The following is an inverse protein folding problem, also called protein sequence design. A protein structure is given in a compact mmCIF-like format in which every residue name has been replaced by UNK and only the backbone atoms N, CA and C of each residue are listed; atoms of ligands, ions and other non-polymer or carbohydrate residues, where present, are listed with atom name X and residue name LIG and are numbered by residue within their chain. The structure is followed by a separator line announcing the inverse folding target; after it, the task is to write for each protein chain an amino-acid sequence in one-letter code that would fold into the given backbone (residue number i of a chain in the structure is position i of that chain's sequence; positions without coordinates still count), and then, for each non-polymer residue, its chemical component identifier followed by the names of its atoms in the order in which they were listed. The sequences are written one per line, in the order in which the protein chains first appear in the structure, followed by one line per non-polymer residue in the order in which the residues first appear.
data_IF_352232499377
#
_entry.id   IF_352232499377
#
_cell.length_a   1.000
_cell.length_b   1.000
_cell.length_c   1.000
_cell.angle_alpha   90.00
_cell.angle_beta   90.00
_cell.angle_gamma   90.00
#
_symmetry.space_group_name_H-M   'P 1'
#
loop_
_entity.id
_entity.type
_entity.pdbx_description
1 polymer ?
#
# COMPACT_ATOMS: atom_id res chain seq x y z
N UNK A 1 61.11 -19.74 -31.84
CA UNK A 1 61.96 -18.37 -31.50
C UNK A 1 61.36 -17.52 -30.00
N UNK A 2 62.24 -17.95 -29.18
CA UNK A 2 62.39 -16.88 -28.13
C UNK A 2 61.57 -15.54 -27.72
N UNK A 3 60.94 -15.24 -26.51
CA UNK A 3 60.81 -14.12 -25.92
C UNK A 3 60.08 -13.89 -25.13
N UNK A 4 60.70 -14.00 -23.49
CA UNK A 4 60.42 -13.98 -22.10
C UNK A 4 60.44 -12.67 -22.24
N UNK A 5 59.26 -12.46 -21.58
CA UNK A 5 59.02 -10.93 -20.54
C UNK A 5 58.74 -11.50 -19.27
N UNK A 6 59.91 -11.32 -18.00
CA UNK A 6 59.21 -10.95 -16.73
C UNK A 6 59.24 -10.31 -16.61
N UNK A 7 57.69 -10.19 -15.79
CA UNK A 7 57.78 -8.86 -14.91
C UNK A 7 57.82 -8.92 -13.19
N UNK A 8 58.82 -8.16 -12.58
CA UNK A 8 59.07 -8.20 -11.15
C UNK A 8 58.00 -7.85 -10.29
N UNK A 9 57.52 -7.89 -9.29
CA UNK A 9 56.48 -8.43 -8.33
C UNK A 9 57.75 -7.14 -7.41
N UNK A 10 57.22 -5.95 -6.77
CA UNK A 10 57.87 -5.10 -5.67
C UNK A 10 57.15 -5.27 -4.52
N UNK A 11 58.44 -5.81 -3.63
CA UNK A 11 58.59 -6.44 -2.37
C UNK A 11 57.76 -4.76 -1.19
N UNK A 12 56.97 -5.25 -0.24
CA UNK A 12 56.32 -4.33 0.39
C UNK A 12 57.52 -3.71 1.43
N UNK A 13 57.64 -2.39 1.48
CA UNK A 13 58.36 -1.67 2.34
C UNK A 13 58.06 -1.90 3.98
N UNK A 14 58.49 -2.11 4.63
CA UNK A 14 58.65 -2.19 6.06
C UNK A 14 59.10 -0.93 6.75
N UNK A 15 57.92 -0.09 7.65
CA UNK A 15 58.01 0.74 7.97
C UNK A 15 57.78 0.57 9.99
N UNK A 16 59.06 1.33 10.04
CA UNK A 16 59.63 0.90 11.80
C UNK A 16 58.32 1.19 12.96
N UNK A 17 57.98 0.71 13.90
CA UNK A 17 57.21 0.58 14.57
C UNK A 17 58.25 1.76 16.26
N UNK A 18 57.71 2.82 16.05
CA UNK A 18 57.95 3.38 17.66
C UNK A 18 56.77 3.71 18.31
N UNK A 19 56.75 3.06 19.40
CA UNK A 19 55.62 2.98 20.63
C UNK A 19 56.08 4.56 21.00
N UNK A 20 54.94 5.32 21.11
CA UNK A 20 54.63 6.46 21.98
C UNK A 20 53.55 6.68 22.43
N UNK A 21 53.29 5.82 24.02
CA UNK A 21 52.48 6.14 25.05
C UNK A 21 52.44 7.39 25.50
N UNK A 22 51.85 8.08 24.80
CA UNK A 22 51.43 9.44 25.79
C UNK A 22 49.70 9.52 25.87
N UNK A 23 49.22 8.83 26.69
CA UNK A 23 47.97 8.97 27.59
C UNK A 23 47.86 10.40 27.76
N UNK A 24 47.09 10.80 26.45
CA UNK A 24 46.66 12.65 27.34
C UNK A 24 44.97 12.17 28.15
N UNK A 25 45.07 12.58 29.70
CA UNK A 25 44.14 12.24 30.21
C UNK A 25 42.81 12.85 30.16
N UNK A 26 41.87 12.46 29.81
CA UNK A 26 40.51 12.57 29.75
C UNK A 26 40.26 13.24 31.33
N UNK A 27 39.79 14.51 31.02
CA UNK A 27 39.22 15.15 32.09
C UNK A 27 37.70 15.48 32.18
N UNK A 28 37.88 14.43 33.33
CA UNK A 28 36.37 13.79 33.27
C UNK A 28 35.58 14.95 33.55
N UNK A 29 36.47 16.47 34.33
CA UNK A 29 35.40 17.24 35.02
C UNK A 29 34.66 18.36 33.50
N UNK A 30 35.01 18.02 32.36
CA UNK A 30 34.19 18.65 31.29
C UNK A 30 32.67 18.47 31.25
N UNK A 31 32.46 17.34 31.55
CA UNK A 31 31.10 16.60 31.38
C UNK A 31 29.94 17.67 32.30
N UNK A 32 30.40 17.84 33.55
CA UNK A 32 29.39 17.87 34.90
C UNK A 32 29.27 19.53 35.04
N UNK A 33 29.99 20.18 34.16
CA UNK A 33 29.32 21.80 34.46
C UNK A 33 28.77 22.56 33.05
N UNK A 34 28.31 21.67 31.97
CA UNK A 34 27.44 22.43 31.03
C UNK A 34 26.60 20.79 30.82
N UNK A 35 24.87 21.41 32.03
CA UNK A 35 23.95 20.84 31.56
C UNK A 35 23.83 21.54 29.85
N UNK A 36 23.82 20.54 28.78
CA UNK A 36 23.01 21.30 28.00
C UNK A 36 21.48 20.89 28.05
N UNK A 37 21.53 22.59 28.29
CA UNK A 37 20.16 23.05 28.33
C UNK A 37 19.74 22.95 26.99
N UNK A 38 19.19 21.66 26.53
CA UNK A 38 18.57 21.90 25.19
C UNK A 38 17.32 22.64 26.02
N UNK A 39 16.74 23.42 25.06
CA UNK A 39 15.31 24.24 25.64
C UNK A 39 14.57 23.06 24.67
N UNK A 40 13.88 22.20 24.45
CA UNK A 40 13.49 21.08 23.51
C UNK A 40 11.88 21.60 23.87
N UNK A 41 11.66 21.85 25.30
CA UNK A 41 10.42 22.22 25.58
C UNK A 41 10.35 23.50 26.38
N UNK A 42 9.60 24.26 25.77
CA UNK A 42 8.74 25.35 27.18
C UNK A 42 7.75 24.20 28.31
N UNK A 43 7.80 25.01 29.20
CA UNK A 43 7.06 24.53 30.25
C UNK A 43 5.32 24.61 29.88
N UNK A 44 5.15 24.61 28.89
CA UNK A 44 4.14 24.53 28.24
C UNK A 44 4.24 23.39 26.87
N UNK A 45 4.42 22.37 27.28
CA UNK A 45 4.75 21.18 26.36
C UNK A 45 3.38 20.94 25.55
N UNK A 46 2.64 20.68 24.52
CA UNK A 46 1.79 19.81 24.11
C UNK A 46 2.30 18.61 24.09
N UNK A 47 0.93 17.67 24.57
CA UNK A 47 1.22 16.56 24.87
C UNK A 47 0.63 15.13 23.53
N UNK A 48 1.05 13.91 23.95
CA UNK A 48 0.69 13.31 22.93
C UNK A 48 -0.98 12.66 23.19
N UNK A 49 -1.47 13.13 24.04
CA UNK A 49 -3.16 12.74 24.40
C UNK A 49 -3.67 14.10 24.08
N UNK A 50 -3.70 15.57 23.94
CA UNK A 50 -4.17 16.10 23.39
C UNK A 50 -4.08 16.48 21.72
N UNK A 51 -3.23 15.39 21.11
CA UNK A 51 -3.36 15.51 19.70
C UNK A 51 -3.99 14.32 18.72
N UNK A 52 -4.56 13.26 20.67
CA UNK A 52 -5.50 12.45 19.97
C UNK A 52 -6.74 13.15 19.96
N UNK A 53 -7.16 14.31 21.10
CA UNK A 53 -7.75 14.60 21.42
C UNK A 53 -8.50 15.48 20.10
N UNK A 54 -7.45 16.37 19.38
CA UNK A 54 -8.23 17.15 18.01
C UNK A 54 -8.18 16.38 17.20
N UNK A 55 -7.45 15.12 16.67
CA UNK A 55 -7.51 14.44 15.78
C UNK A 55 -8.74 13.38 15.75
N UNK A 56 -9.48 13.43 16.93
CA UNK A 56 -11.03 12.57 17.21
C UNK A 56 -12.03 13.48 17.01
N UNK A 57 -11.56 14.92 17.59
CA UNK A 57 -13.00 15.85 17.29
C UNK A 57 -12.85 16.09 15.41
N UNK A 58 -11.77 15.74 14.94
CA UNK A 58 -11.79 15.85 13.47
C UNK A 58 -12.55 14.86 12.63
N UNK A 59 -12.33 13.49 13.48
CA UNK A 59 -12.76 12.36 12.81
C UNK A 59 -14.35 12.46 12.86
N UNK A 60 -14.65 12.52 14.27
CA UNK A 60 -16.38 12.39 14.15
C UNK A 60 -16.76 13.83 14.26
N UNK A 61 -16.19 15.12 14.02
CA UNK A 61 -17.02 16.56 14.05
C UNK A 61 -17.79 16.95 15.00
N UNK A 62 -18.03 16.14 16.40
CA UNK A 62 -19.09 16.10 17.25
C UNK A 62 -18.47 15.61 18.51
N UNK A 63 -18.13 16.86 19.50
CA UNK A 63 -17.13 16.67 20.80
C UNK A 63 -17.81 15.54 21.89
N UNK A 64 -19.38 15.23 21.54
CA UNK A 64 -19.58 14.01 22.62
C UNK A 64 -19.44 12.83 21.92
N UNK A 65 -19.10 12.36 20.62
CA UNK A 65 -19.06 11.26 19.74
C UNK A 65 -17.53 11.29 20.26
N UNK A 66 -16.66 12.38 19.72
CA UNK A 66 -15.20 12.27 19.62
C UNK A 66 -14.54 12.20 21.51
N UNK A 67 -15.34 12.76 22.57
CA UNK A 67 -15.06 12.58 23.70
C UNK A 67 -15.47 11.04 24.14
N UNK A 68 -16.21 10.43 24.01
CA UNK A 68 -16.73 8.57 24.07
C UNK A 68 -15.56 8.17 23.27
N UNK A 69 -15.12 7.79 22.21
CA UNK A 69 -13.58 7.63 21.48
C UNK A 69 -12.53 7.56 22.01
N UNK A 70 -12.75 8.89 22.97
CA UNK A 70 -11.19 8.58 23.38
C UNK A 70 -11.73 8.60 25.05
N UNK A 71 -12.85 7.71 25.65
CA UNK A 71 -12.53 7.26 26.82
C UNK A 71 -13.33 8.40 27.52
N UNK A 72 -13.18 9.63 27.26
CA UNK A 72 -13.11 10.58 28.38
C UNK A 72 -14.70 11.49 28.39
N UNK A 73 -15.03 12.68 29.19
CA UNK A 73 -16.68 13.58 29.42
C UNK A 73 -15.62 14.18 28.00
N UNK A 74 -17.14 14.75 27.83
CA UNK A 74 -16.72 16.13 26.67
C UNK A 74 -16.36 17.36 27.26
N UNK A 75 -16.59 17.40 28.83
CA UNK A 75 -16.38 18.50 29.18
C UNK A 75 -14.09 18.48 29.30
N UNK A 76 -14.00 17.56 29.93
CA UNK A 76 -12.46 17.24 29.89
C UNK A 76 -11.67 17.50 28.49
N UNK A 77 -12.45 16.44 27.51
CA UNK A 77 -11.95 16.89 26.29
C UNK A 77 -12.07 18.02 24.87
N UNK A 78 -12.61 18.79 25.67
CA UNK A 78 -13.32 20.17 25.05
C UNK A 78 -12.66 21.39 26.11
N UNK A 79 -12.12 21.18 27.53
CA UNK A 79 -10.82 21.90 28.26
C UNK A 79 -9.37 21.53 27.54
N UNK A 80 -9.56 20.14 27.43
CA UNK A 80 -8.05 19.94 27.09
C UNK A 80 -7.86 20.33 24.96
N UNK A 81 -8.81 20.58 24.25
CA UNK A 81 -8.79 21.60 23.25
C UNK A 81 -8.31 22.57 23.06
N UNK A 82 -9.09 23.24 23.79
CA UNK A 82 -8.94 24.81 24.25
C UNK A 82 -7.51 25.16 24.91
N UNK A 83 -6.88 24.29 26.01
CA UNK A 83 -5.88 24.62 26.48
C UNK A 83 -5.03 24.25 25.17
N UNK A 84 -4.91 23.48 24.30
CA UNK A 84 -4.25 23.55 23.29
C UNK A 84 -3.78 24.55 21.77
N UNK A 85 -5.33 25.32 22.32
CA UNK A 85 -5.75 26.26 21.33
C UNK A 85 -4.62 27.58 22.13
N UNK A 86 -4.84 27.49 23.22
CA UNK A 86 -4.10 28.70 23.78
C UNK A 86 -2.65 28.72 23.96
N UNK A 87 -1.96 27.32 24.17
CA UNK A 87 -0.91 27.31 24.00
C UNK A 87 -0.13 27.11 22.69
N UNK A 88 -1.11 27.08 21.29
CA UNK A 88 -0.68 27.11 20.02
C UNK A 88 -0.99 29.08 19.76
N UNK A 89 -1.55 29.58 20.38
CA UNK A 89 -2.35 31.02 20.24
C UNK A 89 -2.91 30.83 18.82
N UNK A 90 -3.45 29.47 18.98
CA UNK A 90 -4.57 29.26 17.38
C UNK A 90 -5.68 28.45 17.18
N UNK A 91 -6.77 29.08 17.26
CA UNK A 91 -8.00 28.62 17.33
C UNK A 91 -7.98 27.44 15.73
N UNK A 92 -8.19 26.09 16.67
CA UNK A 92 -8.22 24.78 15.53
C UNK A 92 -9.63 24.33 15.05
N UNK A 93 -10.43 24.91 15.53
CA UNK A 93 -11.78 24.03 15.07
C UNK A 93 -13.06 25.38 15.23
N UNK A 94 -13.66 25.54 14.27
CA UNK A 94 -14.70 26.69 14.25
C UNK A 94 -16.17 25.44 15.02
N UNK A 95 -16.58 26.23 15.98
CA UNK A 95 -17.41 25.81 16.99
C UNK A 95 -18.80 26.30 16.62
N UNK A 96 -18.86 27.22 15.76
CA UNK A 96 -20.04 28.45 15.06
C UNK A 96 -20.71 27.60 14.58
N UNK A 97 -19.74 26.33 14.11
CA UNK A 97 -20.49 25.33 12.74
C UNK A 97 -21.48 24.04 13.71
N UNK A 98 -22.09 23.21 12.98
CA UNK A 98 -22.46 22.04 13.25
C UNK A 98 -22.90 20.98 11.94
N UNK A 99 -22.12 19.97 11.34
CA UNK A 99 -21.19 19.77 12.09
C UNK A 99 -19.79 20.69 12.54
N UNK A 100 -18.98 20.46 13.60
CA UNK A 100 -17.64 21.31 13.98
C UNK A 100 -16.55 20.94 13.19
N UNK A 101 -16.32 22.06 12.44
CA UNK A 101 -15.20 22.08 11.29
C UNK A 101 -13.81 22.31 11.67
N UNK A 102 -12.67 22.07 11.59
CA UNK A 102 -11.79 22.66 11.34
C UNK A 102 -11.25 24.19 10.93
N UNK A 103 -10.65 25.00 11.44
CA UNK A 103 -10.04 26.25 10.50
C UNK A 103 -9.10 25.68 9.42
N UNK A 104 -8.85 26.61 8.70
CA UNK A 104 -7.30 26.55 7.70
C UNK A 104 -6.26 25.76 8.43
N UNK A 105 -6.01 26.51 9.36
CA UNK A 105 -4.64 26.66 10.12
C UNK A 105 -4.55 25.01 10.97
N UNK A 106 -6.02 25.11 11.55
CA UNK A 106 -6.47 23.26 12.09
C UNK A 106 -6.34 22.71 11.54
N UNK A 107 -6.69 22.62 10.42
CA UNK A 107 -6.27 21.34 8.87
C UNK A 107 -5.05 20.62 9.12
N UNK A 108 -3.90 21.99 8.77
CA UNK A 108 -2.49 21.26 8.98
C UNK A 108 -2.22 21.02 9.99
N UNK A 109 -2.05 21.80 11.32
CA UNK A 109 -2.27 21.14 12.94
C UNK A 109 -2.15 20.04 13.03
N UNK A 110 -4.14 19.79 12.32
CA UNK A 110 -4.42 17.78 12.54
C UNK A 110 -3.97 17.16 11.69
N UNK A 111 -3.09 17.45 10.57
CA UNK A 111 -2.74 16.36 9.93
C UNK A 111 -1.38 16.17 10.29
N UNK A 112 -1.10 17.58 11.00
CA UNK A 112 0.92 17.21 11.74
C UNK A 112 0.49 16.41 12.69
N UNK A 113 -0.65 16.11 13.73
CA UNK A 113 -0.85 15.72 14.70
C UNK A 113 -0.74 14.34 14.37
N UNK A 114 -1.86 14.24 13.56
CA UNK A 114 -1.45 12.30 12.64
C UNK A 114 -0.35 11.95 12.60
N UNK A 115 1.03 12.63 12.48
CA UNK A 115 1.93 12.11 12.14
C UNK A 115 2.77 11.66 13.36
N UNK A 116 2.74 12.93 14.06
CA UNK A 116 3.54 12.34 15.33
C UNK A 116 2.54 11.29 15.78
N UNK A 117 1.07 11.58 16.13
CA UNK A 117 0.83 10.21 17.00
C UNK A 117 1.04 8.53 16.02
N UNK A 118 1.58 9.18 14.90
CA UNK A 118 1.66 7.49 13.90
C UNK A 118 3.57 7.00 14.70
N UNK A 119 4.29 8.15 14.41
CA UNK A 119 5.73 8.31 14.86
C UNK A 119 5.47 7.56 16.46
N UNK A 120 4.55 8.16 17.24
CA UNK A 120 4.80 7.53 18.60
C UNK A 120 4.18 5.70 18.90
N UNK A 121 3.63 5.33 17.69
CA UNK A 121 2.99 4.50 17.63
C UNK A 121 4.02 3.67 17.72
N UNK A 122 5.01 3.88 15.99
CA UNK A 122 6.15 2.90 16.15
C UNK A 122 7.27 2.82 16.76
N UNK A 123 7.38 3.52 18.34
CA UNK A 123 8.17 3.01 18.91
C UNK A 123 7.37 1.75 19.66
N UNK A 124 6.19 1.11 19.92
CA UNK A 124 5.89 0.24 20.13
C UNK A 124 5.56 -1.08 19.53
N UNK A 125 5.77 -0.44 17.57
CA UNK A 125 5.35 -1.85 16.98
C UNK A 125 7.17 -2.07 16.74
N UNK A 126 8.55 -1.04 17.32
CA UNK A 126 9.79 -1.49 17.36
C UNK A 126 9.58 -2.82 18.50
N UNK A 127 9.42 -2.54 19.29
CA UNK A 127 9.24 -3.38 20.66
C UNK A 127 8.64 -4.82 20.20
N UNK A 128 7.56 -4.57 19.65
CA UNK A 128 6.84 -5.88 18.82
C UNK A 128 7.60 -6.61 17.91
N UNK A 129 8.17 -6.27 17.10
CA UNK A 129 9.13 -6.79 16.13
C UNK A 129 10.29 -7.36 16.78
N UNK A 130 10.88 -6.83 17.69
CA UNK A 130 12.08 -7.65 18.24
C UNK A 130 10.86 -8.68 19.19
N UNK A 131 9.98 -9.39 19.40
CA UNK A 131 9.17 -10.71 20.04
C UNK A 131 9.49 -11.75 19.09
N UNK A 132 9.45 -12.64 19.48
CA UNK A 132 9.37 -13.95 19.03
C UNK A 132 8.14 -14.16 18.16
N UNK A 133 6.51 -13.39 19.41
CA UNK A 133 5.72 -13.39 18.85
C UNK A 133 5.02 -12.39 17.62
N UNK A 134 4.64 -12.63 16.89
CA UNK A 134 3.73 -12.10 16.04
C UNK A 134 2.02 -11.48 16.73
N UNK A 135 2.67 -10.00 16.82
CA UNK A 135 1.39 -9.90 17.27
C UNK A 135 1.21 -7.99 16.64
N UNK A 136 -0.13 -7.27 16.63
CA UNK A 136 -0.16 -5.97 16.94
C UNK A 136 -1.29 -5.60 16.01
N UNK A 137 -1.42 -4.57 15.49
CA UNK A 137 -2.38 -4.08 14.73
C UNK A 137 -1.92 -3.87 12.63
N UNK A 138 -2.19 -4.62 11.90
CA UNK A 138 -1.87 -4.34 10.54
C UNK A 138 -3.10 -3.95 9.84
N UNK A 139 -2.73 -2.61 9.12
CA UNK A 139 -3.92 -1.58 8.21
C UNK A 139 -3.49 -1.94 6.88
N UNK A 140 -4.26 -2.94 5.87
CA UNK A 140 -4.03 -3.40 4.69
C UNK A 140 -5.02 -2.41 3.76
N UNK A 141 -4.61 -1.68 2.78
CA UNK A 141 -5.10 -1.36 1.49
C UNK A 141 -5.22 -2.51 0.35
N UNK A 142 -5.94 -2.73 0.02
CA UNK A 142 -6.33 -3.66 -0.77
C UNK A 142 -7.27 -3.08 -2.65
N UNK A 143 -6.67 -3.14 -3.38
CA UNK A 143 -7.60 -2.71 -5.01
C UNK A 143 -8.94 -3.30 -5.02
N UNK A 144 -9.81 -2.67 -5.63
CA UNK A 144 -11.48 -3.69 -5.89
C UNK A 144 -11.37 -4.02 -6.95
N UNK A 145 -10.70 -4.32 -7.53
CA UNK A 145 -10.62 -5.45 -8.77
C UNK A 145 -9.46 -6.22 -8.08
N UNK A 146 -9.24 -7.15 -7.21
CA UNK A 146 -8.33 -7.73 -6.31
C UNK A 146 -9.27 -7.99 -4.47
N UNK A 147 -9.55 -7.58 -4.16
CA UNK A 147 -9.97 -7.61 -2.90
C UNK A 147 -11.44 -8.58 -2.62
N UNK A 148 -12.26 -8.26 -3.68
CA UNK A 148 -13.62 -9.77 -3.63
C UNK A 148 -13.39 -11.06 -3.54
N UNK A 149 -11.63 -11.09 -4.45
CA UNK A 149 -11.69 -12.54 -4.83
C UNK A 149 -10.54 -13.02 -4.03
N UNK A 150 -9.48 -12.43 -3.20
CA UNK A 150 -8.21 -12.87 -2.93
C UNK A 150 -8.59 -13.32 -1.32
N UNK A 151 -9.36 -12.22 -0.80
CA UNK A 151 -9.47 -12.09 0.69
C UNK A 151 -10.05 -13.30 1.33
N UNK A 152 -10.89 -13.92 0.31
CA UNK A 152 -11.35 -15.13 0.82
C UNK A 152 -10.36 -16.52 0.72
N UNK A 153 -9.08 -16.26 0.03
CA UNK A 153 -8.18 -17.40 0.06
C UNK A 153 -7.47 -17.45 0.97
N UNK A 154 -6.72 -16.09 1.61
CA UNK A 154 -6.28 -16.17 2.52
C UNK A 154 -6.27 -15.97 3.75
N UNK A 155 -7.52 -14.84 4.19
CA UNK A 155 -7.34 -13.78 5.29
C UNK A 155 -8.10 -14.93 6.35
N UNK A 156 -8.93 -16.11 6.23
CA UNK A 156 -8.84 -16.62 7.31
C UNK A 156 -7.65 -17.74 7.85
N UNK A 157 -7.11 -17.82 7.68
CA UNK A 157 -5.60 -19.24 7.17
C UNK A 157 -4.88 -17.92 8.17
N UNK A 158 -5.09 -16.96 7.98
CA UNK A 158 -4.16 -16.05 8.25
C UNK A 158 -4.44 -15.53 9.96
N UNK A 159 -5.57 -15.38 10.32
CA UNK A 159 -6.15 -15.11 11.19
C UNK A 159 -5.91 -16.33 12.29
N UNK A 160 -6.39 -16.83 12.20
CA UNK A 160 -6.21 -18.17 12.33
C UNK A 160 -4.60 -18.74 13.06
N UNK A 161 -3.36 -18.75 12.11
CA UNK A 161 -2.20 -18.66 12.27
C UNK A 161 -1.56 -17.64 13.30
N UNK A 162 -1.77 -16.32 13.39
CA UNK A 162 -1.54 -15.01 13.99
C UNK A 162 -3.16 -14.67 14.58
N UNK A 163 -3.65 -15.60 15.78
CA UNK A 163 -4.41 -14.43 16.54
C UNK A 163 -4.39 -13.24 16.91
N UNK A 164 -3.11 -13.34 17.78
CA UNK A 164 -2.39 -11.99 18.18
C UNK A 164 -2.81 -10.76 16.88
N UNK A 165 -2.40 -11.06 16.11
CA UNK A 165 -2.60 -9.95 14.65
C UNK A 165 -3.96 -9.60 14.53
N UNK A 166 -4.43 -8.28 14.77
CA UNK A 166 -5.98 -7.43 14.11
C UNK A 166 -5.84 -6.89 12.91
N UNK A 167 -5.99 -7.79 12.17
CA UNK A 167 -5.97 -6.93 10.70
C UNK A 167 -7.49 -5.56 10.34
N UNK A 168 -7.00 -4.98 10.07
CA UNK A 168 -8.14 -4.19 9.16
C UNK A 168 -7.59 -3.76 7.98
N UNK A 169 -8.93 -3.83 7.28
CA UNK A 169 -8.81 -3.81 5.62
C UNK A 169 -9.43 -2.73 5.02
N UNK A 170 -9.07 -1.97 4.35
CA UNK A 170 -9.43 -0.94 3.24
C UNK A 170 -9.33 -0.78 2.00
N UNK A 171 -10.79 -0.88 1.34
CA UNK A 171 -10.24 -1.16 -0.24
C UNK A 171 -10.36 -0.06 -0.61
N UNK A 172 -9.62 0.44 -2.27
CA UNK A 172 -8.94 1.97 -2.36
C UNK A 172 -8.59 2.11 -3.12
N UNK A 173 -8.60 2.92 -4.41
CA UNK A 173 -8.31 2.74 -5.69
C UNK A 173 -6.54 2.91 -5.58
N UNK A 174 -6.02 2.48 -6.28
CA UNK A 174 -4.49 2.52 -6.29
C UNK A 174 -4.09 4.02 -5.81
N UNK A 175 -4.50 5.26 -6.46
CA UNK A 175 -3.66 6.34 -6.01
C UNK A 175 -4.00 6.58 -4.43
N UNK A 176 -5.07 6.37 -4.14
CA UNK A 176 -5.76 6.60 -2.79
C UNK A 176 -4.89 5.78 -1.62
N UNK A 177 -4.55 4.68 -2.53
CA UNK A 177 -3.90 3.73 -1.47
C UNK A 177 -2.51 4.33 -1.32
N UNK A 178 -1.76 4.73 -2.72
CA UNK A 178 -0.29 5.00 -2.31
C UNK A 178 -0.31 5.90 -1.96
N UNK A 179 -1.43 7.03 -1.61
CA UNK A 179 -1.06 8.32 -0.74
C UNK A 179 -1.23 7.95 0.62
N UNK A 180 -1.87 6.92 0.85
CA UNK A 180 -2.24 6.92 2.99
C UNK A 180 -0.65 6.11 3.08
N UNK A 181 -0.25 5.21 2.00
CA UNK A 181 0.80 4.78 2.14
C UNK A 181 2.23 5.29 2.62
N UNK A 182 2.19 6.35 1.72
CA UNK A 182 3.32 7.42 2.42
C UNK A 182 2.99 8.28 3.06
N UNK A 183 1.54 8.58 3.52
CA UNK A 183 1.62 9.12 5.15
C UNK A 183 1.20 7.93 6.40
N UNK A 184 1.48 7.26 6.13
CA UNK A 184 1.47 6.61 7.07
C UNK A 184 0.24 5.49 7.56
N UNK A 185 -0.79 6.10 7.10
CA UNK A 185 -2.30 5.67 7.05
C UNK A 185 -2.68 4.29 7.00
N UNK A 186 -1.81 3.68 6.15
CA UNK A 186 -1.72 1.88 6.08
C UNK A 186 -0.31 1.51 5.91
N UNK A 187 -0.34 0.54 6.83
CA UNK A 187 0.85 0.00 6.68
C UNK A 187 1.51 -1.03 5.91
N UNK A 188 0.24 -2.03 4.88
CA UNK A 188 0.60 -1.93 3.65
C UNK A 188 -0.48 -2.10 2.91
N UNK A 189 -0.28 -2.55 1.41
CA UNK A 189 -1.09 -3.01 0.40
C UNK A 189 -1.08 -4.01 -0.49
N UNK A 190 -1.66 -4.72 -1.49
CA UNK A 190 -2.22 -5.50 -2.24
C UNK A 190 -2.49 -4.84 -3.33
N UNK A 191 -1.49 -4.29 -4.50
CA UNK A 191 -1.39 -3.63 -5.43
C UNK A 191 -0.91 -4.33 -6.67
N UNK A 192 -1.51 -4.17 -8.05
CA UNK A 192 -1.02 -4.44 -9.12
C UNK A 192 0.48 -3.35 -8.94
N UNK A 193 1.35 -4.20 -9.65
CA UNK A 193 2.99 -3.28 -9.83
C UNK A 193 3.39 -3.32 -11.39
N UNK A 194 3.75 -2.54 -11.41
CA UNK A 194 5.49 -1.36 -10.70
C UNK A 194 4.34 -0.51 -10.95
N UNK A 195 4.43 0.60 -9.42
CA UNK A 195 3.74 1.62 -9.51
C UNK A 195 4.71 2.95 -9.38
N UNK A 196 6.19 2.28 -9.87
CA UNK A 196 7.42 3.57 -9.86
C UNK A 196 7.81 4.61 -8.81
N UNK A 197 6.92 4.13 -7.64
CA UNK A 197 7.09 5.18 -6.55
C UNK A 197 8.42 4.92 -5.10
N UNK A 198 9.60 5.93 -5.60
CA UNK A 198 10.71 5.77 -5.06
C UNK A 198 10.65 5.40 -3.35
N UNK A 199 9.99 6.32 -2.41
CA UNK A 199 9.47 6.02 -1.75
C UNK A 199 8.66 4.78 -1.22
N UNK A 200 8.32 3.90 -1.84
CA UNK A 200 7.60 2.54 -1.62
C UNK A 200 8.43 1.37 -1.94
N UNK A 201 8.49 -0.01 -1.03
CA UNK A 201 8.88 -0.90 -1.49
C UNK A 201 7.94 -1.99 -1.66
N UNK A 202 8.28 -3.45 -2.76
CA UNK A 202 7.10 -3.39 -3.91
C UNK A 202 7.49 -5.00 -3.74
N UNK A 203 7.19 -5.49 -2.76
CA UNK A 203 7.35 -7.23 -2.66
C UNK A 203 6.72 -7.67 -3.31
N UNK A 204 7.09 -8.76 -4.83
CA UNK A 204 6.21 -9.69 -5.71
C UNK A 204 5.69 -10.53 -5.16
N UNK A 205 4.43 -10.75 -5.76
CA UNK A 205 3.67 -11.95 -4.30
C UNK A 205 3.17 -13.33 -5.21
N UNK A 206 2.95 -12.75 -6.70
CA UNK A 206 2.63 -13.58 -7.91
C UNK A 206 2.35 -12.60 -8.89
N UNK A 207 1.87 -13.33 -10.09
CA UNK A 207 1.50 -13.02 -10.71
C UNK A 207 0.22 -13.51 -11.73
N UNK A 208 -1.21 -12.57 -11.69
CA UNK A 208 -2.34 -12.81 -12.20
C UNK A 208 -2.67 -13.12 -13.63
N UNK A 209 -2.96 -14.29 -14.02
CA UNK A 209 -3.39 -14.01 -15.75
C UNK A 209 -4.32 -12.88 -15.77
N UNK A 210 -4.98 -12.41 -17.35
CA UNK A 210 -6.30 -12.35 -17.93
C UNK A 210 -6.86 -13.21 -18.22
N UNK A 211 -7.89 -13.05 -18.38
CA UNK A 211 -8.67 -13.70 -18.89
C UNK A 211 -9.97 -13.14 -20.07
N UNK A 212 -10.48 -13.40 -21.21
CA UNK A 212 -10.94 -12.86 -22.38
C UNK A 212 -12.59 -12.96 -21.62
N UNK A 213 -13.46 -12.38 -21.46
CA UNK A 213 -14.93 -12.45 -20.65
C UNK A 213 -16.09 -11.97 -22.37
N UNK A 214 -16.87 -12.90 -22.57
CA UNK A 214 -17.39 -12.17 -23.72
C UNK A 214 -18.70 -12.37 -23.78
N UNK A 215 -19.99 -11.53 -24.47
CA UNK A 215 -21.45 -11.62 -24.71
C UNK A 215 -21.37 -13.37 -25.56
N UNK A 216 -22.46 -13.68 -24.75
CA UNK A 216 -22.98 -14.78 -25.04
C UNK A 216 -23.21 -15.21 -26.97
N UNK A 217 -23.57 -14.10 -27.70
CA UNK A 217 -23.14 -14.09 -29.05
C UNK A 217 -22.28 -13.38 -30.17
N UNK A 218 -20.78 -13.57 -29.25
CA UNK A 218 -19.89 -12.96 -29.49
C UNK A 218 -19.01 -14.24 -30.27
N UNK A 219 -18.74 -13.98 -31.61
CA UNK A 219 -17.59 -14.83 -32.49
C UNK A 219 -16.67 -15.39 -32.18
N UNK A 220 -15.85 -15.14 -31.39
CA UNK A 220 -14.96 -15.21 -30.74
C UNK A 220 -15.03 -15.87 -29.69
N UNK A 221 -15.91 -16.53 -29.18
CA UNK A 221 -16.28 -17.65 -28.37
C UNK A 221 -16.41 -18.96 -28.97
N UNK A 222 -16.36 -19.35 -30.42
CA UNK A 222 -15.74 -20.49 -30.93
C UNK A 222 -14.41 -20.58 -30.74
N UNK A 223 -13.90 -20.06 -30.41
CA UNK A 223 -12.16 -20.15 -30.25
C UNK A 223 -11.66 -21.00 -28.44
N UNK A 224 -11.08 -21.96 -28.73
CA UNK A 224 -10.68 -22.46 -27.46
C UNK A 224 -9.54 -21.27 -26.34
N UNK A 225 -8.55 -20.09 -27.31
CA UNK A 225 -8.05 -19.16 -26.73
C UNK A 225 -7.83 -18.05 -27.56
N UNK A 226 -7.78 -16.81 -26.96
CA UNK A 226 -7.68 -15.57 -27.74
C UNK A 226 -6.32 -14.81 -27.39
N UNK A 227 -5.70 -14.85 -29.05
CA UNK A 227 -5.05 -13.73 -28.91
C UNK A 227 -4.88 -12.36 -28.70
N UNK A 228 -4.03 -11.25 -28.00
CA UNK A 228 -4.36 -10.31 -27.72
C UNK A 228 -4.80 -9.29 -29.26
N UNK A 229 -4.04 -9.59 -30.45
CA UNK A 229 -4.36 -9.02 -31.66
C UNK A 229 -5.43 -9.31 -31.90
N UNK A 230 -6.73 -10.22 -31.87
CA UNK A 230 -7.84 -10.13 -32.19
C UNK A 230 -8.66 -9.57 -31.26
N UNK A 231 -8.39 -8.63 -30.20
CA UNK A 231 -8.94 -7.84 -29.48
C UNK A 231 -8.88 -6.25 -29.87
N UNK A 232 -7.87 -6.18 -31.11
CA UNK A 232 -7.63 -4.62 -31.02
C UNK A 232 -8.60 -4.23 -32.26
N UNK A 233 -9.28 -5.21 -32.56
CA UNK A 233 -10.70 -4.79 -33.50
C UNK A 233 -12.14 -4.82 -32.82
N UNK A 234 -12.02 -5.58 -31.72
CA UNK A 234 -13.69 -5.89 -31.29
C UNK A 234 -13.56 -4.75 -30.43
N UNK A 235 -15.22 -4.50 -30.39
CA UNK A 235 -15.31 -3.55 -29.15
C UNK A 235 -15.79 -3.75 -28.06
N UNK A 236 -14.60 -3.14 -26.54
CA UNK A 236 -14.65 -3.27 -25.63
C UNK A 236 -15.37 -2.80 -24.22
N UNK A 237 -15.67 -3.20 -23.05
CA UNK A 237 -16.12 -2.90 -22.29
C UNK A 237 -14.63 -2.40 -21.11
N UNK A 238 -14.68 -1.37 -20.66
CA UNK A 238 -13.21 -1.53 -19.81
C UNK A 238 -13.50 -0.96 -18.81
N UNK A 239 -12.74 -0.90 -17.75
CA UNK A 239 -13.22 -0.16 -16.34
C UNK A 239 -12.70 1.20 -16.51
N UNK A 240 -12.89 2.33 -15.66
CA UNK A 240 -12.37 3.47 -15.71
C UNK A 240 -11.35 3.81 -14.77
N UNK A 241 -10.29 4.64 -15.63
CA UNK A 241 -9.11 5.44 -15.35
C UNK A 241 -8.78 5.13 -13.63
N UNK A 242 -9.90 5.50 -12.89
CA UNK A 242 -9.41 5.48 -11.56
C UNK A 242 -9.32 3.74 -10.86
N UNK A 243 -9.29 2.68 -11.75
CA UNK A 243 -8.31 1.27 -11.40
C UNK A 243 -6.90 1.24 -12.31
N UNK A 244 -6.19 0.70 -11.95
CA UNK A 244 -4.82 0.49 -12.44
C UNK A 244 -5.24 -0.55 -13.82
N UNK A 245 -6.33 -1.42 -13.62
CA UNK A 245 -6.26 -2.25 -14.80
C UNK A 245 -7.45 -1.83 -15.37
N UNK A 246 -7.88 -0.89 -15.71
CA UNK A 246 -8.56 -0.42 -16.96
C UNK A 246 -7.16 0.27 -18.09
N UNK A 247 -6.40 1.06 -17.21
CA UNK A 247 -5.33 1.32 -18.46
C UNK A 247 -4.42 -0.17 -18.76
N UNK A 248 -4.33 -1.21 -18.03
CA UNK A 248 -3.71 -2.79 -18.14
C UNK A 248 -4.74 -3.24 -19.62
N UNK A 249 -6.11 -3.15 -19.31
CA UNK A 249 -6.53 -3.93 -20.78
C UNK A 249 -6.59 -2.81 -21.68
N UNK A 250 -6.67 -1.76 -22.19
CA UNK A 250 -5.84 -1.09 -23.08
C UNK A 250 -4.37 -1.50 -23.64
N UNK A 251 -3.76 -1.54 -22.96
CA UNK A 251 -2.29 -2.32 -22.80
C UNK A 251 -2.32 -3.56 -23.94
N UNK A 252 -2.82 -4.52 -23.05
CA UNK A 252 -3.53 -5.81 -23.55
C UNK A 252 -3.29 -5.84 -24.89
N UNK A 253 -4.61 -5.21 -25.59
CA UNK A 253 -4.74 -4.92 -26.76
C UNK A 253 -4.53 -4.12 -27.65
N UNK A 254 -2.99 -3.26 -27.33
CA UNK A 254 -2.37 -2.55 -27.85
C UNK A 254 -3.11 -1.34 -28.19
N UNK A 255 -3.86 -0.61 -27.45
CA UNK A 255 -4.46 0.48 -27.83
C UNK A 255 -4.34 1.98 -26.82
N UNK A 256 -4.27 2.88 -28.00
CA UNK A 256 -3.43 3.87 -27.55
C UNK A 256 -4.55 5.20 -27.36
N UNK A 257 -5.94 4.39 -27.52
CA UNK A 257 -6.90 5.73 -27.91
C UNK A 257 -8.64 4.74 -27.18
N UNK A 258 -9.55 5.37 -26.96
CA UNK A 258 -10.75 5.15 -26.33
C UNK A 258 -11.88 4.63 -27.85
N UNK A 259 -10.96 4.66 -29.12
CA UNK A 259 -12.26 4.64 -30.37
C UNK A 259 -12.89 4.02 -30.39
N UNK A 260 -13.12 2.40 -29.79
CA UNK A 260 -13.49 1.06 -29.66
C UNK A 260 -13.74 0.93 -28.16
N UNK A 261 -13.79 1.59 -27.67
CA UNK A 261 -13.94 1.37 -26.19
C UNK A 261 -16.03 1.53 -26.21
N UNK A 262 -16.55 0.25 -25.95
CA UNK A 262 -18.34 0.71 -26.20
C UNK A 262 -18.82 1.27 -24.57
N UNK A 263 -18.53 0.92 -23.24
CA UNK A 263 -18.75 1.46 -22.25
C UNK A 263 -17.44 1.46 -21.27
N UNK A 264 -17.34 2.34 -20.40
CA UNK A 264 -16.90 2.27 -19.22
C UNK A 264 -17.16 2.19 -17.79
N UNK A 265 -16.92 0.96 -16.97
CA UNK A 265 -17.48 0.43 -16.02
C UNK A 265 -16.43 0.67 -14.76
N UNK A 266 -17.38 1.18 -13.34
CA UNK A 266 -17.01 1.43 -12.05
C UNK A 266 -16.28 0.07 -11.32
N UNK A 267 -16.93 -1.43 -11.63
CA UNK A 267 -16.34 -2.55 -11.40
C UNK A 267 -16.33 -3.42 -12.26
N UNK A 268 -15.76 -4.25 -11.33
CA UNK A 268 -15.83 -5.47 -12.43
C UNK A 268 -16.84 -6.70 -12.59
N UNK A 269 -18.25 -6.26 -11.22
CA UNK A 269 -19.60 -6.44 -11.51
C UNK A 269 -19.79 -6.30 -12.96
N UNK A 270 -20.34 -4.75 -12.64
CA UNK A 270 -20.83 -3.73 -13.58
C UNK A 270 -20.27 -3.81 -15.32
N UNK A 271 -18.81 -4.13 -15.32
CA UNK A 271 -17.59 -4.46 -16.44
C UNK A 271 -18.38 -5.78 -17.22
N UNK A 272 -18.88 -6.60 -16.57
CA UNK A 272 -19.62 -7.90 -16.86
C UNK A 272 -21.04 -7.80 -17.35
N UNK A 273 -21.74 -7.00 -16.83
CA UNK A 273 -23.37 -6.45 -17.14
C UNK A 273 -23.21 -5.46 -18.79
N UNK A 274 -21.97 -4.84 -18.56
CA UNK A 274 -22.32 -3.48 -20.11
C UNK A 274 -21.90 -4.79 -20.70
N UNK A 275 -20.66 -5.75 -20.86
CA UNK A 275 -20.56 -6.73 -22.12
C UNK A 275 -21.38 -7.51 -22.38
N UNK A 276 -22.51 -8.06 -21.43
CA UNK A 276 -23.52 -8.62 -21.96
C UNK A 276 -24.66 -8.20 -22.69
N UNK A 277 -24.84 -6.81 -22.21
CA UNK A 277 -26.00 -6.46 -22.78
C UNK A 277 -25.18 -5.27 -24.39
N UNK A 278 -24.04 -4.78 -24.34
CA UNK A 278 -23.43 -4.44 -25.48
C UNK A 278 -22.77 -5.29 -26.60
N UNK A 279 -22.87 -6.84 -26.52
CA UNK A 279 -22.30 -8.16 -27.15
C UNK A 279 -20.91 -7.79 -27.74
N UNK A 280 -20.25 -7.00 -26.25
CA UNK A 280 -18.76 -6.78 -26.55
C UNK A 280 -18.07 -7.74 -25.97
N UNK A 281 -16.79 -7.77 -25.88
CA UNK A 281 -15.46 -8.34 -25.20
C UNK A 281 -14.68 -6.98 -23.45
N UNK A 282 -14.86 -8.04 -22.47
CA UNK A 282 -13.71 -7.73 -21.58
C UNK A 282 -12.92 -8.28 -21.41
N UNK A 283 -11.88 -8.08 -20.43
CA UNK A 283 -10.90 -8.59 -19.83
C UNK A 283 -10.67 -8.96 -18.43
N UNK A 284 -10.84 -10.18 -17.34
CA UNK A 284 -10.78 -10.40 -16.54
C UNK A 284 -9.76 -10.81 -15.42
N UNK A 285 -9.48 -10.21 -14.41
CA UNK A 285 -8.60 -10.99 -13.77
C UNK A 285 -8.79 -12.30 -13.24
N UNK A 286 -7.67 -13.57 -13.42
CA UNK A 286 -8.18 -14.86 -13.27
C UNK A 286 -8.64 -15.07 -11.67
N UNK A 287 -8.34 -14.60 -11.12
CA UNK A 287 -9.11 -14.33 -9.64
C UNK A 287 -10.61 -14.60 -10.02
N UNK A 288 -10.98 -13.19 -10.61
CA UNK A 288 -12.45 -13.17 -10.80
C UNK A 288 -13.55 -14.43 -11.00
N UNK A 289 -12.79 -15.14 -11.81
CA UNK A 289 -13.70 -16.21 -12.32
C UNK A 289 -14.31 -17.19 -11.22
N UNK A 290 -13.29 -17.35 -10.48
CA UNK A 290 -14.21 -18.21 -9.06
C UNK A 290 -15.41 -17.90 -8.62
N UNK A 291 -15.91 -16.60 -8.99
CA UNK A 291 -17.24 -15.94 -8.47
C UNK A 291 -18.25 -15.71 -9.58
N UNK A 292 -17.75 -16.66 -11.29
CA UNK A 292 -19.06 -16.64 -11.75
C UNK A 292 -19.83 -17.61 -11.81
N UNK A 293 -21.01 -17.43 -12.17
CA UNK A 293 -21.95 -18.44 -12.54
C UNK A 293 -21.40 -19.59 -13.58
N UNK A 294 -22.07 -21.36 -13.48
CA UNK A 294 -21.88 -21.86 -14.53
C UNK A 294 -22.12 -21.32 -15.96
N UNK A 295 -23.00 -19.96 -16.29
CA UNK A 295 -23.38 -19.92 -17.30
C UNK A 295 -22.29 -18.61 -17.91
N UNK A 296 -21.89 -18.14 -16.77
CA UNK A 296 -20.57 -16.90 -16.93
C UNK A 296 -19.02 -17.75 -17.51
N UNK A 297 -18.65 -19.03 -17.01
CA UNK A 297 -18.30 -19.84 -17.40
C UNK A 297 -18.38 -20.48 -18.59
N UNK A 298 -19.00 -20.81 -19.46
CA UNK A 298 -19.03 -20.79 -20.39
C UNK A 298 -18.63 -19.51 -21.48
N UNK A 299 -18.41 -18.08 -21.29
CA UNK A 299 -18.42 -16.90 -22.11
C UNK A 299 -17.13 -16.89 -21.56
N UNK A 300 -15.94 -16.86 -21.27
CA UNK A 300 -14.73 -17.07 -20.60
C UNK A 300 -13.80 -18.07 -21.70
N UNK A 301 -12.50 -16.79 -22.27
CA UNK A 301 -11.62 -17.91 -22.78
C UNK A 301 -10.43 -17.42 -22.34
N UNK A 302 -9.34 -18.35 -22.22
CA UNK A 302 -7.96 -18.07 -21.83
C UNK A 302 -7.18 -17.17 -23.20
N UNK A 303 -6.16 -16.83 -22.90
CA UNK A 303 -5.50 -15.86 -23.76
C UNK A 303 -4.38 -16.90 -24.18
N UNK A 304 -3.42 -17.13 -25.77
CA UNK A 304 -2.69 -17.68 -25.95
C UNK A 304 -1.54 -17.50 -25.29
N UNK A 305 -0.35 -18.06 -25.54
CA UNK A 305 1.01 -18.16 -24.89
C UNK A 305 1.53 -17.23 -25.69
N UNK A 306 2.53 -15.98 -24.95
CA UNK A 306 2.58 -15.88 -23.89
C UNK A 306 1.62 -15.30 -23.02
N UNK A 307 0.41 -15.19 -22.05
CA UNK A 307 -0.62 -14.85 -21.45
C UNK A 307 -0.20 -14.00 -21.09
N UNK A 308 -0.92 -12.44 -21.29
CA UNK A 308 -0.97 -10.94 -20.45
C UNK A 308 -1.29 -11.28 -18.97
N UNK A 309 -0.69 -10.43 -18.26
CA UNK A 309 -0.80 -11.14 -16.37
C UNK A 309 -0.66 -9.89 -16.11
N UNK A 310 -1.00 -9.26 -14.78
CA UNK A 310 -0.54 -8.30 -13.80
C UNK A 310 0.25 -8.92 -12.62
N UNK A 311 1.01 -8.22 -12.40
CA UNK A 311 1.90 -8.79 -11.21
C UNK A 311 1.64 -7.68 -9.96
N UNK A 312 1.24 -9.23 -8.73
CA UNK A 312 0.63 -8.55 -7.32
C UNK A 312 1.64 -8.35 -6.86
N UNK A 313 1.83 -7.38 -5.72
CA UNK A 313 2.45 -7.27 -5.03
C UNK A 313 2.04 -6.89 -3.66
N UNK A 314 3.13 -6.88 -2.09
CA UNK A 314 2.68 -6.24 -0.95
C UNK A 314 3.59 -4.82 -0.80
N UNK A 315 2.96 -3.67 -1.03
CA UNK A 315 3.64 -2.23 -1.34
C UNK A 315 3.75 -1.43 0.22
N UNK A 316 4.41 -1.23 0.48
CA UNK A 316 4.56 -0.48 1.87
C UNK A 316 5.86 0.38 1.92
N UNK A 317 5.62 1.87 2.90
CA UNK A 317 6.78 2.84 2.62
C UNK A 317 8.03 1.56 3.51
N UNK A 318 9.16 2.42 2.95
CA UNK A 318 10.27 1.92 3.23
C UNK A 318 10.80 2.12 4.62
N UNK A 319 10.25 3.22 4.78
CA UNK A 319 10.41 3.70 6.87
C UNK A 319 9.33 2.09 7.89
N UNK A 320 8.46 1.45 6.72
CA UNK A 320 7.47 0.27 7.83
C UNK A 320 8.66 -0.76 8.61
N UNK A 321 7.92 -0.42 10.02
CA UNK A 321 8.56 -1.27 11.27
C UNK A 321 8.17 -2.44 10.87
N UNK A 322 6.97 -3.30 10.86
CA UNK A 322 5.76 -4.37 11.19
C UNK A 322 6.53 -5.11 9.90
N UNK A 323 7.74 -5.73 9.44
CA UNK A 323 8.31 -6.68 8.61
C UNK A 323 7.95 -8.00 8.70
N UNK A 324 7.85 -8.14 9.67
CA UNK A 324 7.48 -10.06 9.97
C UNK A 324 6.34 -10.17 9.83
N UNK A 325 5.20 -9.32 10.25
CA UNK A 325 3.82 -9.40 9.88
C UNK A 325 3.74 -9.48 8.81
N UNK A 326 4.17 -8.34 7.94
CA UNK A 326 4.14 -8.56 6.34
C UNK A 326 4.62 -9.45 5.70
N UNK A 327 5.94 -10.55 6.49
CA UNK A 327 6.60 -11.43 5.49
C UNK A 327 5.58 -12.52 5.86
N UNK A 328 4.99 -12.61 6.84
CA UNK A 328 3.89 -13.83 7.16
C UNK A 328 2.75 -13.50 6.50
N UNK A 329 1.96 -11.99 6.01
CA UNK A 329 1.02 -12.11 5.10
C UNK A 329 1.56 -12.53 3.91
N UNK A 330 2.45 -12.31 3.31
CA UNK A 330 2.92 -12.97 2.08
C UNK A 330 3.17 -13.77 2.34
N UNK A 331 3.95 -14.83 2.70
CA UNK A 331 3.99 -16.12 2.83
C UNK A 331 2.44 -16.81 2.70
N UNK A 332 1.26 -16.67 3.82
CA UNK A 332 0.38 -17.18 3.74
C UNK A 332 -0.52 -16.30 2.48
N UNK A 333 -0.42 -15.57 1.48
CA UNK A 333 -1.12 -15.40 0.41
C UNK A 333 -0.25 -16.50 -0.62
N UNK A 334 1.13 -16.76 -0.70
CA UNK A 334 1.40 -17.83 -1.63
C UNK A 334 1.49 -19.10 -1.65
N UNK A 335 0.95 -19.08 -0.24
CA UNK A 335 0.65 -21.16 0.31
C UNK A 335 -0.65 -21.42 -0.85
N UNK A 336 -1.75 -19.90 -0.53
CA UNK A 336 -3.14 -20.30 -1.71
C UNK A 336 -3.24 -19.95 -2.81
N UNK A 337 -2.32 -19.12 -2.96
CA UNK A 337 -2.66 -18.67 -4.85
C UNK A 337 -2.16 -19.81 -6.08
N UNK A 338 -2.43 -20.04 -6.90
CA UNK A 338 -2.25 -21.34 -7.45
C UNK A 338 -0.09 -20.83 -7.84
N UNK A 339 0.09 -22.61 -7.87
CA UNK A 339 1.59 -22.19 -7.95
C UNK A 339 2.16 -21.79 -9.45
N UNK A 340 1.86 -21.86 -10.24
CA UNK A 340 2.06 -21.22 -11.54
C UNK A 340 2.25 -19.97 -11.21
N UNK A 341 1.38 -18.98 -10.78
CA UNK A 341 1.15 -17.70 -10.70
C UNK A 341 2.72 -17.03 -9.60
N UNK A 342 3.12 -18.31 -8.77
CA UNK A 342 4.60 -17.77 -7.99
C UNK A 342 5.58 -17.88 -9.48
N UNK A 343 6.07 -18.26 -10.13
CA UNK A 343 6.79 -18.79 -11.05
C UNK A 343 6.30 -18.72 -12.62
N UNK A 344 5.96 -17.58 -13.18
CA UNK A 344 4.98 -17.41 -14.23
C UNK A 344 6.12 -17.26 -15.58
N UNK A 345 6.14 -18.72 -15.53
CA UNK A 345 7.46 -18.70 -17.75
C UNK A 345 6.69 -18.33 -18.78
N UNK A 346 5.26 -18.68 -17.99
CA UNK A 346 4.12 -18.76 -19.64
C UNK A 346 3.33 -17.34 -19.50
N UNK A 347 3.70 -16.50 -18.93
CA UNK A 347 2.94 -14.99 -18.84
C UNK A 347 3.78 -13.80 -18.93
N UNK A 348 2.91 -12.71 -19.78
CA UNK A 348 3.63 -11.40 -19.34
C UNK A 348 3.02 -11.03 -19.14
N UNK A 349 3.61 -9.75 -17.81
CA UNK A 349 3.69 -9.00 -17.18
C UNK A 349 2.98 -7.49 -17.99
N UNK A 350 2.17 -7.19 -17.96
CA UNK A 350 1.55 -5.83 -18.68
C UNK A 350 1.48 -4.61 -17.75
N UNK A 351 2.27 -3.59 -18.25
CA UNK A 351 2.70 -2.69 -17.46
C UNK A 351 1.58 -1.64 -17.25
N UNK A 352 1.51 -1.07 -15.67
CA UNK A 352 0.69 0.27 -15.61
C UNK A 352 0.68 1.42 -16.92
N UNK A 353 -0.67 1.74 -17.22
CA UNK A 353 -0.07 3.12 -17.59
C UNK A 353 0.18 4.12 -16.62
N UNK A 354 1.00 4.54 -16.54
CA UNK A 354 1.31 5.82 -15.80
C UNK A 354 0.24 6.89 -15.79
N UNK A 355 -0.42 7.89 -15.50
CA UNK A 355 -1.32 9.00 -15.18
C UNK A 355 -0.69 9.97 -15.27
N UNK A 356 -0.42 10.91 -16.47
CA UNK A 356 0.75 11.87 -16.82
C UNK A 356 -0.24 13.00 -16.04
#
# INVERSE_FOLDING_TARGET
MNAFFTQRVPQPMQSPCTQDHSSLPIDETFFINNPVNLPLFSEKSMTAQQLEYIVALDTHRHFVTAAAACYVTQSTLSAQIHKLEQELNTILFDRSRQPVVPTAAGTLIIEQARVALRELRKINDIVAEQSSVIRGTLSLGIIPTLAPYILGLFLEQFRSRYPEVQVQIEEETTSAIVRKLKHDQLDCALLATPLGEPSLMEDHVFTEPFVVYMAQSHPLLNLSAISPQLLQNEELVVLTEAHCFGGQMLNVCNRTDDRKVAFKAGSIETLKCLTDIGKCATLLPELSVSALTDDELLRVRPFTVPTPARTISVVYHRSMVKRNIIEQLQNVIREYVPQEWLNPQTMHAVPLRHQS
#
